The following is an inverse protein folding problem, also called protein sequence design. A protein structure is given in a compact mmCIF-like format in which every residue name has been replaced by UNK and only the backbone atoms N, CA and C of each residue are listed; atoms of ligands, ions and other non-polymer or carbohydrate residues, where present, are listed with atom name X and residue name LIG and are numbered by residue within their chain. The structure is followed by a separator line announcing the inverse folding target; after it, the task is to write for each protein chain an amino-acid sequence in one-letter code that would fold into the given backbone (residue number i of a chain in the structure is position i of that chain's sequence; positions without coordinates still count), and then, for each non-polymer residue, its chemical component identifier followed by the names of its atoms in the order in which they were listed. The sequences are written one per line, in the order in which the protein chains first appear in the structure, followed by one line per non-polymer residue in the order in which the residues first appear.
data_IF_481866668049
#
_entry.id   IF_481866668049
#
_cell.length_a   1.000
_cell.length_b   1.000
_cell.length_c   1.000
_cell.angle_alpha   90.00
_cell.angle_beta   90.00
_cell.angle_gamma   90.00
#
_symmetry.space_group_name_H-M   'P 1'
#
loop_
_entity.id
_entity.type
_entity.pdbx_description
1 polymer ?
#
# COMPACT_ATOMS: atom_id res chain seq x y z
N UNK A 1 -41.10 0.02 19.79
CA UNK A 1 -40.44 -1.54 19.21
C UNK A 1 -39.39 -1.53 19.69
N UNK A 2 -38.98 -2.14 21.17
CA UNK A 2 -37.39 -1.95 22.33
C UNK A 2 -36.70 -3.16 21.41
N UNK A 3 -35.49 -2.44 21.05
CA UNK A 3 -34.42 -3.28 20.82
C UNK A 3 -33.54 -2.85 22.34
N UNK A 4 -33.31 -5.10 22.44
CA UNK A 4 -32.35 -5.16 23.69
C UNK A 4 -30.81 -5.38 23.07
N UNK A 5 -30.04 -4.68 23.41
CA UNK A 5 -29.06 -5.24 24.33
C UNK A 5 -28.66 -6.56 23.50
N UNK A 6 -26.93 -6.39 22.98
CA UNK A 6 -26.01 -7.19 23.58
C UNK A 6 -24.40 -7.01 23.60
N UNK A 7 -24.28 -7.01 25.09
CA UNK A 7 -23.04 -6.14 25.78
C UNK A 7 -22.33 -7.39 25.68
N UNK A 8 -21.18 -7.55 24.38
CA UNK A 8 -19.74 -8.53 24.32
C UNK A 8 -19.16 -8.33 25.51
N UNK A 9 -18.59 -8.66 26.43
CA UNK A 9 -17.48 -9.10 27.28
C UNK A 9 -16.07 -9.46 26.43
N UNK A 10 -15.44 -9.08 26.43
CA UNK A 10 -13.81 -9.35 26.34
C UNK A 10 -13.08 -9.52 27.65
N UNK A 11 -12.57 -11.13 28.23
CA UNK A 11 -12.10 -10.89 29.16
C UNK A 11 -10.52 -10.79 29.14
N UNK A 12 -9.80 -10.66 30.02
CA UNK A 12 -8.33 -10.16 30.08
C UNK A 12 -7.35 -11.38 30.03
N UNK A 13 -6.43 -11.34 28.94
CA UNK A 13 -5.72 -12.42 28.56
C UNK A 13 -4.71 -12.21 29.63
N UNK A 14 -4.26 -13.42 30.50
CA UNK A 14 -3.18 -14.00 31.29
C UNK A 14 -1.58 -13.66 30.55
N UNK A 15 -1.18 -13.00 31.18
CA UNK A 15 0.53 -13.00 29.81
C UNK A 15 1.36 -13.73 30.64
N UNK A 16 2.04 -14.85 30.08
CA UNK A 16 3.22 -16.09 30.43
C UNK A 16 3.86 -15.37 31.07
N UNK A 17 4.42 -15.81 32.20
CA UNK A 17 6.23 -15.89 32.60
C UNK A 17 6.61 -16.37 31.70
N UNK A 18 8.03 -15.79 31.25
CA UNK A 18 9.25 -16.66 30.38
C UNK A 18 10.02 -16.93 31.49
N UNK A 19 10.54 -18.10 31.40
CA UNK A 19 11.54 -18.85 32.25
C UNK A 19 12.89 -18.41 32.01
N UNK A 20 13.68 -18.59 33.07
CA UNK A 20 15.07 -17.94 32.99
C UNK A 20 15.95 -18.70 31.80
N UNK A 21 16.50 -18.06 31.01
CA UNK A 21 17.79 -19.25 29.98
C UNK A 21 18.62 -18.93 31.20
N UNK A 22 18.78 -20.72 31.13
CA UNK A 22 20.42 -20.94 31.83
C UNK A 22 21.58 -20.83 30.90
N UNK A 23 22.36 -19.75 31.33
CA UNK A 23 23.69 -19.76 30.29
C UNK A 23 24.45 -20.62 30.49
N UNK A 24 24.64 -22.05 29.37
CA UNK A 24 25.35 -23.16 28.78
C UNK A 24 26.53 -22.28 28.07
N UNK A 25 27.46 -22.11 28.75
CA UNK A 25 28.94 -21.52 28.40
C UNK A 25 29.41 -23.07 27.81
N UNK A 26 29.01 -22.59 26.48
CA UNK A 26 29.66 -24.25 25.35
C UNK A 26 30.97 -23.83 25.09
N UNK A 27 31.59 -23.69 25.72
CA UNK A 27 33.46 -23.94 25.61
C UNK A 27 33.54 -24.52 23.94
N UNK A 28 34.03 -23.27 23.27
CA UNK A 28 34.22 -24.21 21.98
C UNK A 28 36.03 -24.69 22.17
N UNK A 29 35.98 -25.88 21.67
CA UNK A 29 37.54 -26.30 21.28
C UNK A 29 37.29 -27.59 20.94
N UNK A 30 36.95 -27.74 19.55
CA UNK A 30 37.72 -29.25 18.88
C UNK A 30 37.27 -28.79 17.28
N UNK A 31 37.69 -27.43 16.51
CA UNK A 31 37.97 -27.78 15.41
C UNK A 31 39.15 -28.60 15.28
N UNK A 32 38.89 -29.74 15.38
CA UNK A 32 39.69 -30.88 14.79
C UNK A 32 39.62 -31.46 13.46
N UNK A 33 40.58 -30.79 12.11
CA UNK A 33 40.69 -31.01 11.08
C UNK A 33 39.63 -30.90 10.04
N UNK A 34 40.05 -30.41 9.04
CA UNK A 34 39.41 -30.33 7.95
C UNK A 34 40.22 -32.35 7.39
N UNK A 35 39.79 -33.07 7.55
CA UNK A 35 39.96 -34.79 6.90
C UNK A 35 39.86 -34.43 5.63
N UNK A 36 40.76 -34.21 4.92
CA UNK A 36 40.52 -34.34 3.50
C UNK A 36 39.69 -35.82 3.60
N UNK A 37 38.96 -35.73 2.59
CA UNK A 37 38.04 -37.16 2.20
C UNK A 37 38.71 -38.46 2.06
N UNK A 38 38.87 -39.43 3.01
CA UNK A 38 39.37 -40.62 3.05
C UNK A 38 39.00 -41.01 1.37
N UNK A 39 40.10 -41.18 1.05
CA UNK A 39 39.87 -41.37 -0.22
C UNK A 39 39.69 -42.82 -0.56
N UNK A 40 37.90 -43.18 -0.54
CA UNK A 40 37.23 -44.16 -1.25
C UNK A 40 37.92 -44.83 -2.73
N UNK A 41 38.81 -44.61 -3.17
CA UNK A 41 39.30 -45.51 -4.38
C UNK A 41 39.82 -46.53 -3.98
N UNK A 42 40.69 -46.89 -3.14
CA UNK A 42 41.62 -47.68 -2.77
C UNK A 42 40.68 -48.83 -2.34
N UNK A 43 39.58 -48.58 -1.45
CA UNK A 43 38.56 -49.15 -0.55
C UNK A 43 37.75 -49.93 -1.92
N UNK A 44 37.56 -48.90 -2.59
CA UNK A 44 36.63 -49.77 -3.66
C UNK A 44 37.30 -50.61 -4.76
N UNK A 45 38.52 -50.52 -4.81
CA UNK A 45 39.26 -51.16 -5.96
C UNK A 45 39.52 -52.82 -4.99
N UNK A 46 39.74 -52.30 -4.03
CA UNK A 46 40.07 -53.80 -2.61
C UNK A 46 39.01 -54.88 -3.02
N UNK A 47 37.53 -54.36 -2.53
CA UNK A 47 36.27 -54.69 -2.72
C UNK A 47 35.97 -55.17 -4.11
N UNK A 48 36.20 -54.81 -5.33
CA UNK A 48 36.33 -55.38 -6.69
C UNK A 48 36.97 -56.64 -7.16
N UNK A 49 38.53 -56.39 -6.78
CA UNK A 49 39.30 -57.65 -6.07
C UNK A 49 38.90 -58.61 -5.88
N UNK A 50 38.48 -58.42 -4.78
CA UNK A 50 38.46 -59.59 -3.45
C UNK A 50 36.75 -60.02 -4.09
N UNK A 51 35.85 -59.34 -4.71
CA UNK A 51 34.58 -59.38 -5.26
C UNK A 51 35.11 -60.50 -6.80
N UNK A 52 36.23 -60.37 -7.47
CA UNK A 52 36.63 -61.00 -8.39
C UNK A 52 36.91 -62.59 -7.82
N UNK A 53 38.06 -62.45 -7.07
CA UNK A 53 38.47 -64.07 -6.25
C UNK A 53 37.72 -64.18 -5.66
N UNK A 54 36.86 -64.14 -5.13
CA UNK A 54 35.65 -65.11 -3.61
C UNK A 54 34.66 -65.18 -4.45
N UNK A 55 33.78 -64.30 -5.37
CA UNK A 55 32.61 -64.38 -6.16
C UNK A 55 31.78 -63.20 -5.37
N UNK A 56 30.91 -62.95 -6.11
CA UNK A 56 30.11 -61.30 -5.47
C UNK A 56 29.24 -62.10 -4.14
N UNK A 57 28.95 -63.21 -3.79
CA UNK A 57 28.49 -63.47 -2.93
C UNK A 57 28.73 -63.61 -1.64
N UNK A 58 30.35 -63.70 -2.02
CA UNK A 58 31.28 -64.59 -0.40
C UNK A 58 31.12 -63.69 0.78
N UNK A 59 31.41 -63.95 1.82
CA UNK A 59 30.94 -63.23 3.00
C UNK A 59 32.22 -62.43 3.05
N UNK A 60 33.48 -62.58 2.57
CA UNK A 60 34.49 -61.53 2.11
C UNK A 60 34.44 -60.28 1.26
N UNK A 61 33.42 -60.43 0.15
CA UNK A 61 33.40 -59.75 -0.60
C UNK A 61 32.14 -59.14 -0.23
N UNK A 62 31.23 -59.29 0.64
CA UNK A 62 30.11 -58.26 1.65
C UNK A 62 30.90 -57.44 2.53
N UNK A 63 31.39 -58.19 3.08
CA UNK A 63 32.38 -57.42 4.59
C UNK A 63 33.54 -55.81 3.68
N UNK A 64 34.36 -56.52 2.79
CA UNK A 64 34.57 -55.21 1.96
C UNK A 64 34.19 -54.36 1.19
N UNK A 65 32.46 -54.42 0.92
CA UNK A 65 31.61 -53.51 0.81
C UNK A 65 31.04 -52.73 1.64
N UNK A 66 30.36 -53.67 2.53
CA UNK A 66 30.50 -52.78 3.98
C UNK A 66 31.22 -52.18 4.65
N UNK A 67 32.37 -52.05 4.06
CA UNK A 67 33.97 -51.01 4.42
C UNK A 67 33.74 -49.87 3.86
N UNK A 68 33.36 -50.04 2.07
CA UNK A 68 33.16 -48.86 1.40
C UNK A 68 31.89 -48.14 1.67
N UNK A 69 30.95 -48.53 2.29
CA UNK A 69 29.81 -47.89 2.48
C UNK A 69 29.91 -47.52 4.16
N UNK A 70 30.77 -48.03 4.70
CA UNK A 70 31.17 -47.18 6.18
C UNK A 70 31.79 -45.69 5.86
N UNK A 71 32.87 -45.74 4.90
CA UNK A 71 33.69 -45.02 4.50
C UNK A 71 32.72 -43.46 3.84
N UNK A 72 32.19 -44.12 2.75
CA UNK A 72 31.26 -43.12 2.18
C UNK A 72 30.07 -42.46 3.11
N UNK A 73 29.46 -43.19 4.24
CA UNK A 73 28.29 -42.72 5.14
C UNK A 73 29.55 -41.72 6.12
N UNK A 74 30.55 -41.92 6.21
CA UNK A 74 31.21 -41.02 7.16
C UNK A 74 31.55 -39.52 5.98
N UNK A 75 30.62 -39.25 4.73
CA UNK A 75 31.11 -38.70 4.20
C UNK A 75 30.36 -37.02 4.32
N UNK A 76 30.44 -36.49 5.44
CA UNK A 76 30.01 -35.16 5.42
C UNK A 76 29.71 -33.88 4.80
N UNK A 77 30.39 -33.80 3.52
CA UNK A 77 30.78 -32.96 2.54
C UNK A 77 29.81 -32.56 1.81
N UNK A 78 28.10 -33.82 1.49
CA UNK A 78 27.00 -33.01 1.12
C UNK A 78 26.20 -31.96 1.85
N UNK A 79 26.02 -32.28 3.83
CA UNK A 79 26.15 -31.44 4.40
C UNK A 79 26.46 -29.90 4.16
N UNK A 80 28.15 -29.96 3.92
CA UNK A 80 28.63 -28.87 3.86
C UNK A 80 28.76 -28.08 3.04
N UNK A 81 28.34 -28.36 1.59
CA UNK A 81 28.26 -27.71 0.50
C UNK A 81 26.64 -27.06 0.49
N UNK A 82 25.68 -27.52 1.17
CA UNK A 82 24.09 -26.99 1.47
C UNK A 82 24.53 -25.59 2.24
N UNK A 83 24.97 -25.96 3.36
CA UNK A 83 25.49 -24.72 4.31
C UNK A 83 26.13 -23.15 3.30
N UNK A 84 26.99 -23.59 2.47
CA UNK A 84 27.67 -22.56 1.54
C UNK A 84 26.43 -21.83 0.45
N UNK A 85 25.73 -22.75 0.22
CA UNK A 85 24.65 -22.14 -0.81
C UNK A 85 23.60 -21.08 -0.04
N UNK A 86 23.26 -22.19 1.50
CA UNK A 86 22.48 -21.17 2.18
C UNK A 86 22.71 -19.76 1.98
N UNK A 87 24.17 -19.35 2.57
CA UNK A 87 24.49 -18.20 2.57
C UNK A 87 24.43 -17.00 1.43
N UNK A 88 24.63 -17.84 0.22
CA UNK A 88 24.67 -16.90 -0.57
C UNK A 88 23.13 -16.46 -1.20
N UNK A 89 22.19 -17.23 -0.44
CA UNK A 89 20.47 -16.97 -1.11
C UNK A 89 20.59 -16.04 0.14
N UNK A 90 20.73 -15.99 1.22
CA UNK A 90 20.06 -15.61 2.38
C UNK A 90 20.96 -13.73 2.01
N UNK A 91 22.06 -14.01 1.51
CA UNK A 91 22.43 -12.54 0.94
C UNK A 91 21.73 -12.05 0.27
N UNK A 92 21.70 -12.65 -1.00
CA UNK A 92 20.78 -12.29 -2.43
C UNK A 92 19.38 -11.76 -2.00
N UNK A 93 18.75 -12.29 -0.54
CA UNK A 93 17.66 -12.05 -0.35
C UNK A 93 17.44 -10.33 0.30
N UNK A 94 18.83 -10.32 1.21
CA UNK A 94 18.95 -9.14 2.26
C UNK A 94 19.47 -8.23 1.23
N UNK A 95 20.00 -8.48 0.01
CA UNK A 95 20.29 -7.46 -1.23
C UNK A 95 18.51 -6.88 -2.06
N UNK A 96 17.88 -7.61 -2.17
CA UNK A 96 16.52 -7.08 -2.48
C UNK A 96 15.28 -6.82 -1.97
N UNK A 97 15.90 -7.14 -0.44
CA UNK A 97 14.71 -6.52 0.19
C UNK A 97 15.36 -4.65 0.99
N UNK A 98 16.59 -4.70 0.94
CA UNK A 98 17.38 -3.24 0.72
C UNK A 98 16.96 -2.38 -0.24
N UNK A 99 17.29 -2.93 -1.59
CA UNK A 99 16.51 -2.31 -2.68
C UNK A 99 15.28 -1.63 -2.97
N UNK A 100 14.47 -2.60 -2.57
CA UNK A 100 12.79 -2.37 -2.23
C UNK A 100 12.41 -1.26 -1.37
N UNK A 101 13.08 -1.73 -0.37
CA UNK A 101 13.12 -0.47 1.20
C UNK A 101 13.54 1.06 0.41
N UNK A 102 14.54 1.11 0.02
CA UNK A 102 15.10 2.27 -0.60
C UNK A 102 13.74 2.40 -1.96
N UNK A 103 13.39 1.93 -3.36
CA UNK A 103 12.26 2.41 -3.95
C UNK A 103 11.23 2.98 -3.16
N UNK A 104 10.43 2.16 -1.74
CA UNK A 104 9.47 2.68 -1.24
C UNK A 104 10.07 3.67 -0.72
N UNK A 105 11.13 4.38 0.05
CA UNK A 105 11.30 5.81 0.37
C UNK A 105 11.28 6.35 0.01
N UNK A 106 11.86 6.34 -1.57
CA UNK A 106 11.53 7.06 -2.66
C UNK A 106 10.19 7.83 -3.30
N UNK A 107 9.56 6.56 -3.19
CA UNK A 107 8.06 6.89 -3.54
C UNK A 107 7.03 7.79 -2.15
N UNK A 108 7.72 7.60 -1.34
CA UNK A 108 6.46 8.20 -0.10
C UNK A 108 7.44 9.58 -0.34
N UNK A 109 8.62 10.07 -0.48
CA UNK A 109 9.24 11.23 -0.71
C UNK A 109 8.51 12.03 -1.40
N UNK A 110 8.06 11.45 -2.91
CA UNK A 110 8.17 12.26 -4.14
C UNK A 110 6.37 12.12 -3.85
N UNK A 111 5.47 11.62 -3.46
CA UNK A 111 4.19 11.75 -2.88
C UNK A 111 4.21 12.90 -2.01
N UNK A 112 4.95 12.65 -0.88
CA UNK A 112 4.62 13.72 0.18
C UNK A 112 4.78 15.61 -0.71
N UNK A 113 5.96 15.47 -1.49
CA UNK A 113 6.36 16.64 -2.31
C UNK A 113 4.86 16.85 -3.09
N UNK A 114 4.57 16.32 -3.64
CA UNK A 114 2.85 15.92 -4.72
C UNK A 114 2.06 16.71 -3.97
N UNK A 115 2.01 16.13 -2.62
CA UNK A 115 1.04 16.80 -1.60
C UNK A 115 1.38 17.86 -1.35
N UNK A 116 2.34 18.17 -1.03
CA UNK A 116 2.52 19.40 -0.50
C UNK A 116 2.19 20.80 -1.62
N UNK A 117 3.11 20.36 -2.70
CA UNK A 117 2.67 20.98 -4.07
C UNK A 117 0.95 21.40 -4.49
N UNK A 118 0.36 20.46 -3.84
CA UNK A 118 -1.55 20.26 -4.29
C UNK A 118 -2.07 21.41 -3.02
N UNK A 119 -1.44 21.41 -1.86
CA UNK A 119 -1.76 22.10 -0.74
C UNK A 119 -1.35 23.37 -0.90
N UNK A 120 -0.77 23.94 -1.82
CA UNK A 120 0.01 25.22 -2.12
C UNK A 120 -0.91 25.67 -3.06
N UNK A 121 -1.45 24.61 -4.22
CA UNK A 121 -2.18 24.90 -4.96
C UNK A 121 -3.43 25.42 -4.80
N UNK A 122 -4.33 24.54 -3.73
CA UNK A 122 -5.74 24.56 -2.97
C UNK A 122 -5.86 25.73 -2.47
N UNK A 123 -4.35 26.10 -1.29
CA UNK A 123 -4.26 27.50 -0.93
C UNK A 123 -4.85 28.70 -2.02
N UNK A 124 -3.94 28.65 -3.18
CA UNK A 124 -3.96 29.44 -4.04
C UNK A 124 -5.55 29.50 -4.65
N UNK A 125 -6.16 28.56 -5.29
CA UNK A 125 -7.47 28.46 -5.38
C UNK A 125 -8.40 29.08 -4.12
N UNK A 126 -7.78 29.12 -3.17
CA UNK A 126 -9.18 29.73 -2.11
C UNK A 126 -9.02 30.38 -2.01
N UNK A 127 -7.86 31.36 -2.17
CA UNK A 127 -7.24 32.80 -2.44
C UNK A 127 -7.81 33.55 -3.88
N UNK A 128 -8.06 32.71 -4.78
CA UNK A 128 -9.08 32.99 -5.72
C UNK A 128 -9.73 33.19 -5.78
N UNK A 129 -10.83 33.58 -4.33
CA UNK A 129 -12.16 33.25 -4.38
C UNK A 129 -12.58 33.70 -6.01
N UNK A 130 -13.26 32.98 -6.86
CA UNK A 130 -13.47 33.35 -7.87
C UNK A 130 -14.87 33.99 -7.85
N UNK A 131 -14.96 34.94 -7.41
CA UNK A 131 -16.26 35.38 -7.15
C UNK A 131 -16.31 36.11 -8.59
N UNK A 132 -17.27 35.23 -9.61
CA UNK A 132 -17.42 35.49 -10.81
C UNK A 132 -17.29 37.58 -11.16
N UNK A 133 -16.32 37.40 -12.03
CA UNK A 133 -16.58 39.21 -12.20
C UNK A 133 -17.46 39.60 -12.64
N UNK A 134 -18.19 38.80 -13.33
CA UNK A 134 -19.34 39.19 -14.10
C UNK A 134 -20.72 39.15 -12.98
N UNK A 135 -20.12 38.42 -12.34
CA UNK A 135 -21.76 38.37 -11.24
C UNK A 135 -21.96 39.59 -10.21
N UNK A 136 -20.42 40.05 -9.63
CA UNK A 136 -20.48 40.99 -8.52
C UNK A 136 -20.51 42.35 -9.15
N UNK A 137 -20.77 42.44 -10.49
CA UNK A 137 -20.67 43.91 -11.52
C UNK A 137 -22.70 44.01 -11.94
N UNK A 138 -23.27 43.06 -11.84
CA UNK A 138 -24.64 43.21 -12.13
C UNK A 138 -25.34 43.92 -10.70
N UNK A 139 -26.23 45.08 -11.29
CA UNK A 139 -27.09 45.67 -10.24
C UNK A 139 -27.75 45.15 -9.34
N UNK A 140 -27.55 45.79 -8.22
CA UNK A 140 -28.84 44.93 -7.02
C UNK A 140 -30.50 45.23 -7.44
N UNK A 141 -30.90 45.76 -8.72
CA UNK A 141 -32.40 45.60 -9.38
C UNK A 141 -32.07 44.68 -10.07
N UNK A 142 -31.27 44.13 -10.29
CA UNK A 142 -31.03 42.67 -11.39
C UNK A 142 -31.88 41.61 -10.86
N UNK A 143 -31.96 41.46 -9.69
CA UNK A 143 -32.17 40.41 -9.04
C UNK A 143 -32.88 38.83 -9.49
N UNK A 144 -33.76 39.48 -10.66
CA UNK A 144 -34.62 38.49 -11.27
C UNK A 144 -33.49 37.61 -12.35
N UNK A 145 -32.89 38.56 -12.96
CA UNK A 145 -31.60 38.01 -13.90
C UNK A 145 -30.75 37.43 -13.02
N UNK A 146 -29.86 37.54 -11.71
CA UNK A 146 -29.19 36.82 -11.21
C UNK A 146 -29.60 35.64 -10.59
N UNK A 147 -30.89 35.32 -10.52
CA UNK A 147 -32.12 33.97 -10.08
C UNK A 147 -31.58 33.19 -10.81
N UNK A 148 -31.80 33.59 -12.69
CA UNK A 148 -32.30 32.66 -13.77
C UNK A 148 -30.80 32.10 -14.28
N UNK A 149 -30.24 33.75 -14.09
CA UNK A 149 -28.63 32.59 -14.57
C UNK A 149 -27.72 31.19 -13.68
N UNK A 150 -27.87 32.03 -12.19
CA UNK A 150 -27.90 30.83 -11.42
C UNK A 150 -28.80 29.74 -11.90
N UNK A 151 -29.94 29.63 -12.17
CA UNK A 151 -30.79 28.22 -12.12
C UNK A 151 -30.36 27.75 -13.75
N UNK A 152 -29.88 28.45 -14.80
CA UNK A 152 -29.03 27.93 -15.66
C UNK A 152 -28.28 26.89 -15.89
N UNK A 153 -27.03 28.07 -15.33
CA UNK A 153 -25.80 27.33 -14.37
C UNK A 153 -26.16 25.85 -13.87
N UNK A 154 -27.14 26.08 -12.47
CA UNK A 154 -27.38 24.57 -12.32
C UNK A 154 -27.53 23.60 -12.82
N UNK A 155 -28.37 24.11 -13.59
CA UNK A 155 -29.22 23.03 -15.14
C UNK A 155 -28.17 22.50 -16.00
N UNK A 156 -27.09 23.27 -16.40
CA UNK A 156 -26.11 22.87 -17.22
C UNK A 156 -25.25 21.54 -16.16
N UNK A 157 -24.93 22.18 -14.98
CA UNK A 157 -24.37 21.22 -14.27
C UNK A 157 -24.84 20.15 -13.33
N UNK A 158 -26.15 20.05 -13.50
CA UNK A 158 -26.55 18.73 -13.20
C UNK A 158 -26.87 17.64 -14.39
N UNK A 159 -27.03 18.33 -15.56
CA UNK A 159 -28.14 17.52 -16.60
C UNK A 159 -27.12 17.57 -17.96
N UNK A 160 -25.42 18.38 -18.04
CA UNK A 160 -24.61 18.40 -18.75
C UNK A 160 -25.12 19.77 -19.79
N UNK A 161 -24.24 20.16 -20.53
CA UNK A 161 -24.39 21.72 -21.15
C UNK A 161 -25.27 21.14 -22.50
N UNK A 162 -25.13 20.25 -22.99
CA UNK A 162 -26.06 20.10 -23.95
C UNK A 162 -27.50 19.72 -23.67
N UNK A 163 -27.85 19.26 -22.95
CA UNK A 163 -29.33 18.91 -21.88
C UNK A 163 -30.23 19.52 -22.75
N UNK A 164 -31.30 18.86 -22.73
CA UNK A 164 -32.69 20.43 -23.37
C UNK A 164 -33.19 20.78 -22.12
N UNK A 165 -32.68 20.13 -20.82
CA UNK A 165 -33.18 20.83 -19.41
C UNK A 165 -32.27 22.00 -19.20
N UNK A 166 -30.88 22.03 -19.73
CA UNK A 166 -29.62 23.44 -19.56
C UNK A 166 -30.14 24.33 -20.73
N UNK A 167 -30.40 23.78 -22.51
CA UNK A 167 -30.83 24.67 -22.85
C UNK A 167 -31.73 25.18 -22.68
N UNK A 168 -33.18 24.92 -22.40
CA UNK A 168 -34.13 26.11 -21.76
C UNK A 168 -34.12 26.33 -20.65
N UNK A 169 -33.10 26.70 -19.58
CA UNK A 169 -32.50 27.59 -19.04
C UNK A 169 -32.08 28.33 -19.38
N UNK A 170 -31.38 28.11 -20.40
CA UNK A 170 -30.51 29.18 -21.17
C UNK A 170 -31.22 30.22 -22.39
N UNK A 171 -32.40 29.15 -22.71
CA UNK A 171 -33.00 30.34 -22.95
C UNK A 171 -33.65 31.20 -22.39
N UNK A 172 -33.96 30.59 -21.75
CA UNK A 172 -35.02 31.69 -20.50
C UNK A 172 -33.68 33.11 -19.95
N UNK A 173 -32.36 32.87 -19.68
CA UNK A 173 -31.50 33.76 -19.21
C UNK A 173 -31.84 34.88 -20.88
N UNK A 174 -31.72 34.04 -22.30
CA UNK A 174 -31.50 35.09 -23.56
C UNK A 174 -32.51 35.93 -23.48
N UNK A 175 -33.86 34.90 -23.02
CA UNK A 175 -35.67 35.94 -23.27
C UNK A 175 -35.33 37.10 -22.20
N UNK A 176 -34.87 37.34 -20.83
CA UNK A 176 -34.60 38.08 -19.98
C UNK A 176 -33.68 38.90 -20.41
N UNK A 177 -32.75 38.50 -21.01
CA UNK A 177 -31.81 39.80 -21.57
C UNK A 177 -32.21 40.85 -22.57
N UNK A 178 -33.06 39.83 -23.76
CA UNK A 178 -33.47 40.91 -24.96
C UNK A 178 -34.85 41.35 -24.41
N UNK A 179 -35.60 41.04 -23.73
CA UNK A 179 -37.30 41.39 -24.15
C UNK A 179 -37.80 42.48 -22.79
N UNK A 180 -36.58 42.82 -21.97
CA UNK A 180 -37.06 44.08 -20.88
C UNK A 180 -35.39 44.79 -20.26
N UNK A 181 -34.39 44.52 -21.27
CA UNK A 181 -33.36 45.34 -20.57
C UNK A 181 -33.29 44.55 -19.19
N UNK A 182 -33.70 43.35 -18.48
CA UNK A 182 -33.34 42.90 -17.51
C UNK A 182 -34.21 43.15 -16.00
N UNK A 183 -34.95 43.95 -16.62
CA UNK A 183 -36.24 44.43 -15.39
C UNK A 183 -37.51 44.01 -15.41
N UNK A 184 -37.69 42.71 -15.65
CA UNK A 184 -38.70 42.28 -16.03
C UNK A 184 -39.38 41.01 -16.00
N UNK A 185 -37.96 40.23 -15.32
CA UNK A 185 -38.21 38.91 -15.05
C UNK A 185 -38.66 37.95 -14.39
N UNK A 186 -39.98 37.81 -14.48
CA UNK A 186 -40.84 37.58 -12.82
C UNK A 186 -40.46 35.96 -12.96
N UNK A 187 -39.78 35.44 -12.27
CA UNK A 187 -39.63 33.78 -12.32
C UNK A 187 -40.03 33.73 -11.14
N UNK A 188 -41.50 33.41 -10.65
CA UNK A 188 -42.58 33.59 -9.57
C UNK A 188 -43.00 32.30 -9.99
N UNK A 189 -43.46 31.62 -11.58
CA UNK A 189 -44.35 31.24 -11.87
C UNK A 189 -44.09 29.36 -12.71
N UNK A 190 -43.00 28.92 -12.44
CA UNK A 190 -42.78 27.12 -13.47
C UNK A 190 -41.81 26.65 -13.31
N UNK A 191 -40.79 27.37 -12.31
CA UNK A 191 -39.35 25.91 -12.18
C UNK A 191 -39.36 25.50 -11.09
N UNK A 192 -39.31 24.49 -10.40
CA UNK A 192 -39.28 23.47 -9.49
C UNK A 192 -37.34 23.16 -9.40
N UNK A 193 -36.56 23.41 -10.37
CA UNK A 193 -35.50 23.51 -10.12
C UNK A 193 -34.54 24.05 -9.43
N UNK A 194 -35.33 24.96 -8.84
CA UNK A 194 -34.39 25.49 -7.49
C UNK A 194 -34.17 24.43 -6.19
N UNK A 195 -35.39 23.48 -6.02
CA UNK A 195 -35.47 22.28 -5.36
C UNK A 195 -34.49 21.07 -5.86
N UNK A 196 -34.25 20.45 -7.17
CA UNK A 196 -33.67 19.99 -8.13
C UNK A 196 -32.31 20.68 -7.59
N UNK A 197 -31.73 21.90 -8.20
CA UNK A 197 -30.56 22.46 -7.68
C UNK A 197 -30.05 22.74 -5.91
N UNK A 198 -31.10 22.75 -5.31
CA UNK A 198 -30.68 22.69 -3.86
C UNK A 198 -30.28 21.04 -3.64
N UNK A 199 -30.73 20.07 -4.35
CA UNK A 199 -31.01 18.37 -4.20
C UNK A 199 -29.46 18.19 -4.97
N UNK A 200 -28.95 18.92 -6.15
CA UNK A 200 -27.83 18.88 -6.69
C UNK A 200 -26.89 19.42 -6.12
N UNK A 201 -26.75 20.97 -5.14
CA UNK A 201 -25.91 21.64 -4.71
C UNK A 201 -25.60 20.59 -3.32
N UNK A 202 -26.71 19.38 -3.08
CA UNK A 202 -26.74 18.46 -1.83
C UNK A 202 -25.77 16.95 -2.45
N UNK A 203 -25.82 17.01 -4.23
CA UNK A 203 -25.08 15.90 -4.31
C UNK A 203 -23.93 16.46 -5.49
N UNK A 204 -23.57 17.56 -5.80
CA UNK A 204 -22.47 18.42 -6.11
C UNK A 204 -21.95 19.45 -4.82
N UNK A 205 -22.52 18.92 -3.67
CA UNK A 205 -21.40 18.16 -2.67
C UNK A 205 -21.13 17.15 -3.08
N UNK A 206 -20.28 16.95 -4.26
CA UNK A 206 -18.50 16.58 -4.05
C UNK A 206 -18.67 17.28 -2.17
N UNK A 207 -19.73 16.43 -1.78
CA UNK A 207 -19.13 16.38 0.20
C UNK A 207 -17.64 15.90 -0.31
N UNK A 208 -16.65 16.67 -0.08
CA UNK A 208 -15.55 16.30 0.20
C UNK A 208 -16.08 15.80 1.81
N UNK A 209 -15.99 14.79 1.62
CA UNK A 209 -16.92 14.00 3.48
C UNK A 209 -15.82 14.46 4.34
N UNK A 210 -16.50 15.63 5.28
CA UNK A 210 -15.70 15.89 6.51
C UNK A 210 -15.25 14.69 7.09
N UNK A 211 -15.74 13.19 6.38
CA UNK A 211 -15.37 11.85 7.45
C UNK A 211 -14.03 11.66 5.83
N UNK A 212 -14.07 11.97 4.69
CA UNK A 212 -13.03 12.01 4.03
C UNK A 212 -11.47 12.73 3.84
N UNK A 213 -12.25 14.13 4.25
CA UNK A 213 -10.91 15.18 4.81
C UNK A 213 -10.40 14.56 6.00
N UNK A 214 -11.11 13.93 6.99
CA UNK A 214 -10.51 13.30 8.27
C UNK A 214 -9.84 12.15 8.24
N UNK A 215 -10.13 11.07 7.19
CA UNK A 215 -9.75 9.74 6.88
C UNK A 215 -8.23 10.30 5.93
N UNK A 216 -8.87 11.37 5.10
CA UNK A 216 -7.14 11.75 3.98
C UNK A 216 -6.16 12.24 5.78
N UNK A 217 -6.30 13.23 6.63
CA UNK A 217 -5.41 13.75 7.43
C UNK A 217 -4.89 12.48 8.04
N UNK A 218 -6.00 11.39 8.97
CA UNK A 218 -5.50 10.40 9.40
C UNK A 218 -4.36 9.28 8.25
N UNK A 219 -5.20 9.57 7.43
CA UNK A 219 -3.94 8.59 6.29
C UNK A 219 -2.67 9.30 6.43
N UNK A 220 -2.66 10.71 6.00
CA UNK A 220 -1.27 11.31 5.94
C UNK A 220 -0.76 11.24 7.41
N UNK A 221 -1.31 11.21 8.04
CA UNK A 221 -0.90 11.04 9.79
C UNK A 221 0.10 9.40 10.05
N UNK A 222 -0.88 8.48 9.18
CA UNK A 222 -0.50 6.71 9.17
C UNK A 222 1.20 7.47 8.43
N UNK A 223 1.11 7.94 7.29
CA UNK A 223 2.16 7.58 6.30
C UNK A 223 3.36 8.69 6.98
N UNK A 224 3.05 9.59 8.16
CA UNK A 224 4.10 10.26 8.77
C UNK A 224 4.60 9.01 9.67
N UNK A 225 3.92 7.92 10.05
CA UNK A 225 4.59 7.11 11.53
C UNK A 225 5.29 6.23 10.44
N UNK A 226 4.95 5.81 9.74
CA UNK A 226 5.62 4.82 8.61
C UNK A 226 6.62 5.44 8.00
N UNK A 227 6.95 6.61 7.61
CA UNK A 227 8.48 7.45 7.81
C UNK A 227 9.18 7.34 8.67
N UNK A 228 8.77 7.60 10.06
CA UNK A 228 9.41 7.31 11.23
C UNK A 228 9.98 6.45 11.46
N UNK A 229 9.09 4.88 11.54
CA UNK A 229 9.67 3.65 11.15
C UNK A 229 10.92 3.53 10.35
N UNK A 230 10.59 3.37 9.04
CA UNK A 230 11.73 3.19 7.66
C UNK A 230 12.76 4.15 8.36
N UNK A 231 12.90 5.32 8.80
CA UNK A 231 13.55 6.12 9.37
C UNK A 231 14.65 5.23 10.10
N UNK A 232 13.92 4.58 11.11
CA UNK A 232 14.71 4.23 12.42
C UNK A 232 15.26 2.67 11.79
N UNK A 233 14.55 2.51 11.13
CA UNK A 233 14.79 0.86 10.79
C UNK A 233 16.14 1.03 10.14
N UNK A 234 16.32 2.34 8.79
CA UNK A 234 17.27 2.27 8.23
C UNK A 234 18.51 2.87 8.85
N UNK A 235 18.36 3.48 10.10
CA UNK A 235 19.58 3.80 10.88
C UNK A 235 20.05 2.19 11.72
N UNK A 236 19.08 1.26 11.53
CA UNK A 236 19.40 0.13 12.45
C UNK A 236 20.58 -0.36 11.42
N UNK A 237 20.08 -0.51 10.22
CA UNK A 237 20.72 -1.39 8.77
C UNK A 237 22.14 -0.30 8.90
N UNK A 238 22.28 0.76 9.10
CA UNK A 238 23.60 1.44 9.08
C UNK A 238 24.74 1.32 10.05
N UNK A 239 23.87 1.12 11.53
CA UNK A 239 25.16 1.16 12.85
C UNK A 239 25.83 -0.15 12.87
#
# INVERSE_FOLDING_TARGET
MNFSLFLLLLGPATAFTGTKKVILRQRASSSFLLKSRPDSSAAVADALRISKEFGGTSSEARIAWETVEEMDAADMSPAITLSSTIKSVEKLHEMEYTAKMRSLSRLLTETHENLSQIKILAANLKNLDIEDPHLSKLPDTATGLKKVLQEAKAASEVHGPESAESVAAWNEVDFCTDVMGGVGCNVDTMYHYSAAALKAHHVYDAVVDATFFQEAEDAIEMLENLRRFVRIENNRLNA
#
